data_IF_319911559673
#
_entry.id   IF_319911559673
#
_cell.length_a   1.000
_cell.length_b   1.000
_cell.length_c   1.000
_cell.angle_alpha   90.00
_cell.angle_beta   90.00
_cell.angle_gamma   90.00
#
_symmetry.space_group_name_H-M   'P 1'
#
loop_
_entity.id
_entity.type
_entity.pdbx_description
1 polymer ?
#
# COMPACT_ATOMS: atom_id res chain seq x y z
N UNK A 1 -43.61 -4.21 75.38
CA UNK A 1 -42.95 -2.62 76.15
C UNK A 1 -41.98 -1.89 75.36
N UNK A 2 -43.23 -0.17 75.20
CA UNK A 2 -42.18 0.34 74.66
C UNK A 2 -42.29 0.64 73.04
N UNK A 3 -42.73 1.38 72.69
CA UNK A 3 -43.41 3.21 72.90
C UNK A 3 -44.35 3.62 71.42
N UNK A 4 -45.20 4.66 71.97
CA UNK A 4 -45.92 5.26 70.17
C UNK A 4 -45.29 6.30 70.00
N UNK A 5 -45.10 6.68 69.26
CA UNK A 5 -44.64 7.92 68.69
C UNK A 5 -45.23 8.71 67.69
N UNK A 6 -46.44 9.16 67.33
CA UNK A 6 -46.82 10.46 66.67
C UNK A 6 -46.67 11.01 65.44
N UNK A 7 -47.40 10.45 64.64
CA UNK A 7 -47.90 11.25 63.67
C UNK A 7 -47.62 12.60 63.65
N UNK A 8 -46.90 13.34 62.83
CA UNK A 8 -47.13 14.99 62.29
C UNK A 8 -47.42 15.17 60.66
N UNK A 9 -48.15 15.27 60.53
CA UNK A 9 -48.88 15.99 59.57
C UNK A 9 -48.63 17.49 58.98
N UNK A 10 -47.69 17.52 57.76
CA UNK A 10 -47.60 18.95 57.17
C UNK A 10 -48.40 18.74 56.20
N UNK A 11 -49.32 19.72 55.51
CA UNK A 11 -49.80 20.04 54.21
C UNK A 11 -49.15 21.69 53.53
N UNK A 12 -49.15 21.86 52.67
CA UNK A 12 -49.35 23.03 51.55
C UNK A 12 -47.59 23.37 51.23
N UNK A 13 -47.18 23.54 50.34
CA UNK A 13 -47.72 24.14 49.29
C UNK A 13 -47.06 23.63 47.71
N UNK A 14 -48.06 23.80 46.83
CA UNK A 14 -47.56 23.22 45.45
C UNK A 14 -47.10 24.44 44.92
N UNK A 15 -46.05 24.49 44.41
CA UNK A 15 -45.51 25.23 43.43
C UNK A 15 -45.60 24.26 41.95
N UNK A 16 -46.14 25.01 41.35
CA UNK A 16 -45.81 24.76 39.71
C UNK A 16 -44.70 25.13 39.05
N UNK A 17 -43.57 24.47 39.20
CA UNK A 17 -42.69 24.96 38.09
C UNK A 17 -43.28 23.83 36.86
N UNK A 18 -43.52 24.78 35.66
CA UNK A 18 -43.20 24.42 34.40
C UNK A 18 -41.94 24.26 34.20
N UNK A 19 -41.19 23.19 34.06
CA UNK A 19 -40.39 22.22 33.82
C UNK A 19 -40.63 21.87 31.99
N UNK A 20 -40.25 22.71 31.07
CA UNK A 20 -40.05 21.93 30.06
C UNK A 20 -39.25 20.98 29.61
N UNK A 21 -40.16 20.17 29.41
CA UNK A 21 -40.12 18.96 28.94
C UNK A 21 -39.88 18.74 27.24
N UNK A 22 -38.40 19.29 27.52
CA UNK A 22 -37.30 19.30 25.92
C UNK A 22 -37.60 17.08 25.45
N UNK A 23 -37.90 16.73 24.64
CA UNK A 23 -37.77 15.68 24.40
C UNK A 23 -35.91 15.13 24.61
N UNK A 24 -35.56 14.23 24.79
CA UNK A 24 -34.24 14.07 25.57
C UNK A 24 -34.24 13.06 23.59
N UNK A 25 -33.58 13.81 22.97
CA UNK A 25 -33.14 13.37 21.47
C UNK A 25 -32.33 11.53 21.84
N UNK A 26 -32.32 10.58 21.53
CA UNK A 26 -31.16 9.60 21.55
C UNK A 26 -30.55 10.14 20.97
N UNK A 27 -29.35 10.13 22.46
CA UNK A 27 -27.43 10.28 21.76
C UNK A 27 -26.95 9.12 21.17
N UNK A 28 -27.87 8.73 20.25
CA UNK A 28 -27.00 7.76 18.80
C UNK A 28 -25.67 8.25 19.11
N UNK A 29 -24.66 7.92 19.76
CA UNK A 29 -23.36 7.85 19.45
C UNK A 29 -23.47 7.16 18.22
N UNK A 30 -23.13 7.82 16.65
CA UNK A 30 -22.54 6.74 15.71
C UNK A 30 -21.19 6.29 15.99
N UNK A 31 -21.47 5.10 15.70
CA UNK A 31 -20.38 4.16 15.95
C UNK A 31 -19.79 4.94 14.76
N UNK A 32 -18.77 5.59 14.82
CA UNK A 32 -17.38 5.93 14.04
C UNK A 32 -17.57 4.51 13.58
N UNK A 33 -17.94 4.83 12.01
CA UNK A 33 -17.20 3.53 11.44
C UNK A 33 -15.65 3.88 11.06
N UNK A 34 -14.64 3.00 12.02
CA UNK A 34 -13.27 3.00 11.38
C UNK A 34 -13.18 2.56 10.10
N UNK A 35 -13.13 3.26 9.25
CA UNK A 35 -13.23 3.29 7.98
C UNK A 35 -11.77 2.47 7.71
N UNK A 36 -11.90 0.98 8.10
CA UNK A 36 -10.72 0.28 8.72
C UNK A 36 -11.23 -1.37 7.82
N UNK A 37 -10.71 -1.81 7.01
CA UNK A 37 -11.09 -3.08 6.60
C UNK A 37 -10.23 -4.55 7.02
N UNK A 38 -10.63 -5.33 7.90
CA UNK A 38 -10.12 -6.31 8.39
C UNK A 38 -10.12 -7.31 7.74
N UNK A 39 -8.60 -8.09 6.73
CA UNK A 39 -8.28 -8.52 6.03
C UNK A 39 -8.07 -10.10 7.18
N UNK A 40 -8.73 -11.27 6.96
CA UNK A 40 -8.22 -12.89 7.22
C UNK A 40 -7.74 -13.09 6.75
N UNK A 41 -5.72 -13.65 6.97
CA UNK A 41 -5.18 -14.66 6.44
C UNK A 41 -4.93 -15.64 6.67
N UNK A 42 -4.45 -16.58 5.61
CA UNK A 42 -4.35 -18.03 6.35
C UNK A 42 -2.82 -18.34 7.21
N UNK A 43 -1.91 -17.61 6.30
CA UNK A 43 -0.70 -17.08 7.41
C UNK A 43 0.05 -15.99 7.15
N UNK A 44 0.94 -15.67 8.26
CA UNK A 44 1.84 -14.73 8.62
C UNK A 44 2.41 -14.38 7.48
N UNK A 45 2.95 -13.12 7.22
CA UNK A 45 4.06 -12.52 6.19
C UNK A 45 5.16 -12.43 6.74
N UNK A 46 6.35 -12.94 6.61
CA UNK A 46 7.90 -13.36 6.96
C UNK A 46 8.60 -12.05 6.36
N UNK A 47 8.95 -11.26 5.55
CA UNK A 47 8.89 -10.45 4.88
C UNK A 47 8.09 -9.73 4.11
N UNK A 48 8.95 -8.21 3.71
CA UNK A 48 7.96 -7.06 2.76
C UNK A 48 9.16 -6.63 1.74
N UNK A 49 9.49 -7.41 1.64
CA UNK A 49 10.95 -7.36 0.33
C UNK A 49 10.06 -8.15 -1.11
N UNK A 50 9.67 -7.62 -1.93
CA UNK A 50 8.97 -8.11 -2.91
C UNK A 50 9.93 -9.11 -3.95
N UNK A 51 11.25 -8.79 -3.71
CA UNK A 51 12.54 -9.78 -4.47
C UNK A 51 12.92 -11.07 -3.64
N UNK A 52 12.36 -10.84 -2.51
CA UNK A 52 12.72 -12.12 -1.58
C UNK A 52 11.99 -12.95 -1.53
N UNK A 53 10.26 -12.72 -1.51
CA UNK A 53 9.15 -13.26 -1.15
C UNK A 53 8.50 -13.95 -2.64
N UNK A 54 7.29 -14.58 -2.09
CA UNK A 54 6.45 -15.26 -3.50
C UNK A 54 5.55 -15.95 -2.88
N UNK A 55 5.10 -15.56 -1.47
CA UNK A 55 3.71 -15.91 -0.63
C UNK A 55 2.44 -15.32 -0.81
N UNK A 56 1.45 -15.83 -1.55
CA UNK A 56 0.19 -14.79 -1.51
C UNK A 56 -0.18 -13.46 -0.05
N UNK A 57 -0.25 -14.23 0.69
CA UNK A 57 0.00 -13.42 1.92
C UNK A 57 0.92 -11.68 1.86
N UNK A 58 1.77 -12.20 1.43
CA UNK A 58 2.95 -11.53 1.24
C UNK A 58 3.13 -10.37 -0.32
N UNK A 59 2.50 -10.83 -1.08
CA UNK A 59 2.18 -10.35 -2.20
C UNK A 59 1.09 -9.54 -1.80
N UNK A 60 0.00 -10.23 -1.39
CA UNK A 60 -1.25 -8.91 -0.75
C UNK A 60 -0.73 -8.01 -0.74
N UNK A 61 0.11 -7.49 0.15
CA UNK A 61 0.80 -6.86 0.93
C UNK A 61 1.41 -5.77 0.34
N UNK A 62 2.50 -6.14 -0.59
CA UNK A 62 3.21 -5.63 -1.46
C UNK A 62 2.31 -4.86 -2.64
N UNK A 63 1.36 -5.44 -2.82
CA UNK A 63 0.21 -4.72 -3.75
C UNK A 63 -0.47 -3.88 -3.15
N UNK A 64 -0.44 -3.35 -1.72
CA UNK A 64 -0.77 -2.29 -1.17
C UNK A 64 0.00 -0.88 -0.76
N UNK A 65 1.61 -1.77 -0.47
CA UNK A 65 2.30 -0.70 -0.25
C UNK A 65 3.33 -0.14 -1.15
N UNK A 66 3.18 -0.88 -2.24
CA UNK A 66 4.16 -0.71 -3.21
C UNK A 66 3.25 -0.05 -4.89
N UNK A 67 3.84 0.12 -5.94
CA UNK A 67 3.66 0.25 -7.37
C UNK A 67 4.72 -0.11 -8.28
N UNK A 68 4.11 -0.58 -9.67
CA UNK A 68 4.55 -1.14 -10.58
C UNK A 68 4.77 0.18 -11.92
N UNK A 69 5.37 0.14 -12.98
CA UNK A 69 5.12 0.96 -13.47
C UNK A 69 3.69 0.98 -14.43
N UNK A 70 3.26 -0.77 -14.54
CA UNK A 70 2.30 -0.38 -15.03
C UNK A 70 1.45 -1.28 -14.19
N UNK A 71 0.36 -1.69 -14.24
CA UNK A 71 -0.94 -2.59 -13.53
C UNK A 71 -1.45 -3.48 -14.18
N UNK A 72 -1.61 -4.66 -14.01
CA UNK A 72 -2.62 -5.56 -15.13
C UNK A 72 -4.24 -5.18 -15.00
N UNK A 73 -4.92 -4.53 -15.75
CA UNK A 73 -6.58 -3.97 -15.24
C UNK A 73 -7.42 -4.60 -14.61
N UNK A 74 -8.44 -4.30 -14.49
CA UNK A 74 -9.65 -4.70 -13.54
C UNK A 74 -10.20 -5.69 -14.34
N UNK A 75 -10.10 -5.87 -16.09
CA UNK A 75 -10.85 -7.11 -16.30
C UNK A 75 -9.41 -7.94 -16.79
N UNK A 76 -8.35 -7.92 -16.62
CA UNK A 76 -7.03 -9.11 -16.80
C UNK A 76 -6.80 -9.34 -18.44
N UNK A 77 -7.96 -8.34 -19.16
CA UNK A 77 -7.27 -8.26 -20.75
C UNK A 77 -6.43 -7.27 -20.88
N UNK A 78 -5.55 -6.56 -19.90
CA UNK A 78 -4.70 -5.07 -20.84
C UNK A 78 -3.90 -5.15 -19.83
N UNK A 79 -3.50 -3.72 -19.58
CA UNK A 79 -2.71 -2.67 -18.86
C UNK A 79 -3.12 -1.66 -18.86
N UNK A 80 -3.12 -0.90 -17.63
CA UNK A 80 -3.21 0.35 -17.34
C UNK A 80 -2.03 1.16 -16.70
N UNK A 81 -2.22 2.32 -16.99
CA UNK A 81 -1.34 2.90 -15.80
C UNK A 81 -1.17 2.79 -14.75
N UNK A 82 0.56 2.88 -13.95
CA UNK A 82 0.35 2.55 -12.76
C UNK A 82 1.29 4.05 -12.04
N UNK A 83 2.89 3.87 -11.98
CA UNK A 83 3.77 5.09 -12.20
C UNK A 83 4.18 5.76 -13.11
N UNK A 84 4.44 4.44 -14.40
CA UNK A 84 4.25 5.28 -15.35
C UNK A 84 2.47 5.73 -16.06
N UNK A 85 2.61 7.07 -16.28
CA UNK A 85 0.95 7.70 -16.95
C UNK A 85 1.12 7.14 -18.30
N UNK A 86 2.31 6.98 -19.21
CA UNK A 86 2.20 5.98 -20.74
C UNK A 86 3.32 5.68 -20.85
N UNK A 87 3.16 4.66 -21.63
CA UNK A 87 4.97 4.09 -22.48
C UNK A 87 4.74 3.68 -23.50
N UNK A 88 6.02 3.81 -24.54
CA UNK A 88 5.95 3.83 -26.33
C UNK A 88 6.63 2.70 -26.46
N UNK A 89 6.63 1.75 -27.06
CA UNK A 89 7.61 0.88 -27.92
C UNK A 89 8.07 1.07 -29.26
N UNK A 90 9.62 0.45 -29.05
CA UNK A 90 10.13 0.84 -30.75
C UNK A 90 9.72 0.15 -31.62
N UNK A 91 10.03 0.09 -33.40
CA UNK A 91 9.53 -0.19 -34.17
C UNK A 91 9.52 -2.10 -34.41
N UNK A 92 10.92 -2.42 -33.62
CA UNK A 92 11.13 -3.95 -33.78
C UNK A 92 11.36 -4.41 -31.89
N UNK A 93 9.86 -3.81 -31.48
CA UNK A 93 9.78 -4.18 -29.60
C UNK A 93 10.44 -4.34 -29.13
N UNK A 94 12.29 -4.12 -28.99
CA UNK A 94 13.21 -4.02 -28.00
C UNK A 94 13.07 -3.16 -27.18
N UNK A 95 12.65 -1.76 -27.80
CA UNK A 95 13.03 -0.40 -26.61
C UNK A 95 11.71 0.08 -26.40
N UNK A 96 11.40 -0.07 -25.16
CA UNK A 96 10.53 0.57 -24.25
C UNK A 96 10.85 1.34 -23.32
N UNK A 97 9.68 2.60 -23.75
CA UNK A 97 10.15 3.82 -23.23
C UNK A 97 8.83 4.35 -22.31
N UNK A 98 8.65 4.53 -20.85
CA UNK A 98 7.81 4.78 -19.38
C UNK A 98 7.95 5.78 -19.07
N UNK A 99 7.04 6.82 -19.70
CA UNK A 99 7.18 7.95 -18.42
C UNK A 99 6.57 8.17 -17.45
N UNK A 100 7.24 8.10 -16.31
CA UNK A 100 6.44 9.21 -15.25
C UNK A 100 5.68 10.11 -14.67
N UNK A 101 4.44 9.72 -14.04
CA UNK A 101 3.73 10.48 -13.13
C UNK A 101 4.58 11.49 -12.43
N UNK A 102 4.54 12.96 -13.14
CA UNK A 102 5.11 13.95 -11.92
C UNK A 102 4.60 13.90 -10.75
N UNK A 103 3.39 13.28 -10.50
CA UNK A 103 2.23 13.57 -8.66
C UNK A 103 3.21 12.52 -8.11
N UNK A 104 3.74 11.31 -8.69
CA UNK A 104 4.00 10.19 -8.01
C UNK A 104 4.68 10.41 -6.85
N UNK A 105 4.85 9.80 -5.22
CA UNK A 105 5.62 9.98 -4.85
C UNK A 105 5.57 8.88 -3.66
N UNK A 106 6.65 8.56 -2.66
CA UNK A 106 6.87 7.28 -1.54
C UNK A 106 5.89 7.47 -0.86
N UNK A 107 5.72 7.13 0.21
CA UNK A 107 5.00 7.61 1.49
C UNK A 107 5.31 8.67 2.30
N UNK A 108 6.81 8.66 2.30
CA UNK A 108 7.03 9.69 3.50
C UNK A 108 7.67 11.19 2.61
N UNK A 109 6.58 11.57 1.09
CA UNK A 109 6.71 12.25 0.57
C UNK A 109 7.89 12.42 -0.55
N UNK A 110 8.78 11.86 -0.49
CA UNK A 110 10.00 12.17 -1.69
C UNK A 110 8.90 11.35 -2.85
N UNK A 111 9.51 11.95 -4.34
CA UNK A 111 9.39 12.12 -5.29
C UNK A 111 9.70 10.56 -5.86
N UNK A 112 8.73 9.95 -6.45
CA UNK A 112 9.68 8.69 -7.52
C UNK A 112 10.09 9.01 -8.57
N UNK A 113 11.24 8.88 -8.98
CA UNK A 113 12.09 9.27 -10.27
C UNK A 113 12.36 8.02 -10.98
N UNK A 114 13.00 8.28 -11.81
CA UNK A 114 13.86 7.27 -12.99
C UNK A 114 14.17 6.51 -12.54
N UNK A 115 15.21 7.14 -11.62
CA UNK A 115 16.46 6.80 -10.88
C UNK A 115 16.15 5.48 -10.10
N UNK A 116 14.98 5.61 -9.06
CA UNK A 116 14.23 4.91 -8.18
C UNK A 116 13.83 3.42 -9.06
N UNK A 117 13.63 3.57 -9.99
CA UNK A 117 12.95 2.46 -11.55
C UNK A 117 14.37 1.73 -11.82
N UNK A 118 14.90 2.17 -12.04
CA UNK A 118 16.52 1.74 -12.62
C UNK A 118 17.24 0.97 -11.57
N UNK A 119 17.08 1.03 -10.58
CA UNK A 119 17.95 0.67 -9.05
C UNK A 119 17.09 -0.34 -8.56
N UNK A 120 16.04 -0.30 -8.59
CA UNK A 120 14.23 -1.34 -8.01
C UNK A 120 14.69 -2.42 -9.20
N UNK A 121 14.35 -2.33 -10.47
CA UNK A 121 14.48 -3.70 -11.48
C UNK A 121 15.44 -3.71 -11.43
N UNK A 122 17.15 -3.86 -11.64
CA UNK A 122 18.69 -4.10 -11.52
C UNK A 122 18.18 -4.83 -10.68
N UNK A 123 17.57 -4.76 -9.36
CA UNK A 123 17.84 -5.03 -7.86
C UNK A 123 16.65 -6.23 -8.10
N UNK A 124 15.60 -6.23 -8.74
CA UNK A 124 14.93 -7.53 -8.72
C UNK A 124 15.42 -8.61 -10.25
N UNK A 125 16.29 -7.88 -10.81
CA UNK A 125 16.60 -8.58 -11.97
C UNK A 125 18.32 -9.72 -11.61
N UNK A 126 18.89 -8.78 -10.74
CA UNK A 126 20.60 -9.25 -10.16
C UNK A 126 20.24 -10.23 -8.93
N UNK A 127 19.30 -9.63 -7.76
CA UNK A 127 19.11 -10.78 -7.14
C UNK A 127 18.62 -11.87 -6.89
N UNK A 128 19.18 -13.09 -6.56
CA UNK A 128 18.72 -14.39 -6.74
C UNK A 128 17.38 -14.46 -5.86
N UNK A 129 16.10 -14.30 -6.74
CA UNK A 129 15.13 -14.65 -5.69
C UNK A 129 13.88 -15.78 -6.70
N UNK A 130 12.65 -15.52 -6.05
CA UNK A 130 12.12 -17.13 -6.84
C UNK A 130 11.32 -16.50 -7.89
N UNK A 131 11.18 -14.74 -8.31
CA UNK A 131 10.73 -14.20 -9.69
C UNK A 131 11.77 -13.44 -10.05
N UNK A 132 12.83 -13.60 -10.02
CA UNK A 132 13.96 -13.13 -10.67
C UNK A 132 13.39 -13.19 -12.40
N UNK A 133 13.52 -14.54 -12.74
CA UNK A 133 13.34 -14.81 -14.00
C UNK A 133 12.05 -13.65 -14.76
N UNK A 134 11.62 -13.05 -14.30
CA UNK A 134 10.53 -12.36 -14.84
C UNK A 134 11.11 -11.09 -15.62
N UNK A 135 12.46 -10.89 -15.44
CA UNK A 135 13.46 -9.48 -16.32
C UNK A 135 14.09 -10.19 -16.89
N UNK A 136 14.13 -12.07 -17.78
CA UNK A 136 15.26 -12.62 -18.40
C UNK A 136 15.41 -12.10 -19.68
N UNK A 137 14.52 -11.58 -19.86
CA UNK A 137 14.21 -10.86 -21.08
C UNK A 137 14.85 -9.75 -21.45
N UNK A 138 15.43 -8.88 -20.37
CA UNK A 138 15.76 -7.49 -20.24
C UNK A 138 16.99 -7.25 -20.25
N UNK A 139 17.77 -7.04 -21.25
CA UNK A 139 19.17 -6.61 -21.77
C UNK A 139 20.09 -5.46 -20.77
N UNK A 140 18.79 -4.44 -20.91
CA UNK A 140 19.65 -2.60 -20.25
C UNK A 140 18.18 -2.46 -19.34
N UNK A 141 18.84 -1.69 -18.36
CA UNK A 141 17.79 -0.53 -17.71
C UNK A 141 18.51 0.67 -17.77
N UNK A 142 18.06 1.48 -17.91
CA UNK A 142 18.72 3.08 -17.75
C UNK A 142 17.14 4.28 -17.99
N UNK A 143 17.85 5.56 -17.92
CA UNK A 143 16.99 6.62 -17.71
C UNK A 143 17.58 7.42 -18.49
N UNK A 144 16.48 8.30 -19.52
CA UNK A 144 17.04 9.40 -20.63
C UNK A 144 17.18 10.69 -19.55
N UNK A 145 16.35 10.51 -18.17
CA UNK A 145 16.33 11.90 -17.41
C UNK A 145 15.36 11.07 -15.70
N UNK A 146 14.90 12.18 -15.17
CA UNK A 146 14.32 11.75 -13.96
C UNK A 146 12.80 11.05 -14.00
N UNK A 147 12.29 11.45 -15.36
CA UNK A 147 11.00 11.38 -16.10
C UNK A 147 10.70 10.14 -16.71
N UNK A 148 11.79 9.74 -17.24
CA UNK A 148 12.08 8.83 -18.27
C UNK A 148 12.91 7.51 -18.08
N UNK A 149 11.99 6.32 -18.19
CA UNK A 149 12.88 5.15 -17.69
C UNK A 149 13.09 4.23 -19.41
N UNK A 150 13.72 4.05 -19.87
CA UNK A 150 14.42 3.19 -20.93
C UNK A 150 14.63 1.51 -20.66
N UNK A 151 14.20 0.90 -21.23
CA UNK A 151 14.08 -0.63 -21.25
C UNK A 151 14.20 -1.34 -22.25
N UNK A 152 15.74 -1.39 -22.44
CA UNK A 152 15.84 -3.09 -23.76
C UNK A 152 15.94 -4.34 -23.68
N UNK A 153 15.03 -4.72 -24.49
CA UNK A 153 14.91 -6.00 -24.56
C UNK A 153 16.08 -7.00 -25.08
N UNK A 154 16.42 -8.13 -24.93
CA UNK A 154 17.32 -9.23 -25.88
C UNK A 154 16.47 -9.06 -27.05
N UNK A 155 15.44 -9.48 -27.38
CA UNK A 155 14.42 -10.10 -28.46
C UNK A 155 13.14 -9.28 -28.00
N UNK A 156 12.17 -9.38 -29.35
CA UNK A 156 10.55 -8.74 -28.89
C UNK A 156 10.19 -9.73 -27.78
N UNK A 157 9.37 -9.53 -26.83
CA UNK A 157 9.08 -10.24 -26.06
C UNK A 157 7.29 -9.89 -25.45
N UNK A 158 6.69 -10.48 -26.03
CA UNK A 158 5.21 -10.20 -25.85
C UNK A 158 4.53 -10.29 -24.71
N UNK A 159 5.40 -11.36 -23.61
CA UNK A 159 4.41 -10.83 -22.44
C UNK A 159 5.17 -9.75 -21.40
N UNK A 160 6.40 -8.79 -21.54
CA UNK A 160 6.81 -8.19 -21.59
C UNK A 160 6.11 -6.58 -20.39
N UNK A 161 5.00 -6.20 -20.84
CA UNK A 161 4.03 -5.73 -19.96
C UNK A 161 3.34 -6.42 -18.79
N UNK A 162 3.49 -7.46 -19.29
CA UNK A 162 2.97 -8.53 -18.00
C UNK A 162 4.13 -8.74 -16.83
N UNK A 163 5.30 -8.98 -17.16
CA UNK A 163 6.62 -9.12 -16.62
C UNK A 163 6.76 -8.18 -15.92
N UNK A 164 6.63 -6.89 -16.28
CA UNK A 164 6.92 -5.92 -15.58
C UNK A 164 6.19 -5.32 -14.47
N UNK A 165 4.84 -5.56 -14.53
CA UNK A 165 3.71 -5.70 -13.57
C UNK A 165 3.54 -6.42 -12.10
N UNK A 166 4.52 -6.77 -12.15
CA UNK A 166 5.01 -8.63 -11.34
C UNK A 166 5.10 -7.74 -9.83
N UNK A 167 4.24 -8.35 -9.39
CA UNK A 167 4.85 -7.63 -7.80
C UNK A 167 6.42 -7.86 -7.19
N UNK A 168 7.09 -8.39 -8.19
CA UNK A 168 8.67 -9.11 -7.57
C UNK A 168 9.04 -7.26 -8.62
N UNK A 169 8.68 -6.81 -9.02
CA UNK A 169 9.38 -5.46 -9.98
C UNK A 169 8.66 -4.31 -9.20
N UNK A 170 8.08 -4.43 -8.04
CA UNK A 170 7.58 -2.81 -7.50
C UNK A 170 8.74 -2.35 -7.43
N UNK A 171 8.50 -0.89 -7.48
CA UNK A 171 9.48 0.61 -7.30
C UNK A 171 9.64 0.55 -5.75
N UNK A 172 10.32 0.60 -5.24
CA UNK A 172 11.24 1.40 -4.20
C UNK A 172 12.25 2.37 -4.14
N UNK A 173 12.11 2.94 -2.69
CA UNK A 173 12.94 4.23 -3.06
C UNK A 173 14.89 3.98 -2.89
N UNK A 174 15.39 4.37 -3.87
CA UNK A 174 16.82 3.93 -3.92
C UNK A 174 17.24 4.57 -2.90
N UNK A 175 16.99 5.75 -2.60
CA UNK A 175 17.89 6.78 -1.69
C UNK A 175 17.47 6.09 -0.31
N UNK A 176 16.88 5.66 0.10
CA UNK A 176 16.53 4.87 1.16
C UNK A 176 16.82 3.33 1.57
N UNK A 177 16.99 2.54 0.63
CA UNK A 177 17.66 1.45 0.86
C UNK A 177 18.59 0.80 -0.48
N UNK A 178 19.53 1.45 -1.15
CA UNK A 178 20.57 0.88 -1.82
C UNK A 178 21.90 1.03 -0.41
N UNK A 179 21.94 1.63 0.61
CA UNK A 179 22.85 1.19 1.30
C UNK A 179 22.68 0.30 2.76
N UNK A 180 21.15 -0.08 2.02
CA UNK A 180 20.15 -0.55 3.33
C UNK A 180 21.10 -2.04 4.10
N UNK A 181 20.47 -2.39 4.83
CA UNK A 181 20.54 -3.76 5.07
C UNK A 181 19.64 -4.57 4.90
N UNK A 182 19.42 -5.76 4.11
CA UNK A 182 18.50 -6.87 3.76
C UNK A 182 16.97 -6.83 4.88
N UNK A 183 17.61 -6.80 6.13
CA UNK A 183 16.64 -7.10 7.20
C UNK A 183 15.77 -5.58 6.98
N UNK A 184 16.23 -4.21 7.05
CA UNK A 184 15.81 -2.68 6.72
C UNK A 184 14.77 -2.91 5.79
N UNK A 185 15.33 -3.72 4.69
CA UNK A 185 14.31 -3.70 3.29
C UNK A 185 13.25 -4.43 3.53
N UNK A 186 13.27 -5.55 4.20
CA UNK A 186 12.64 -6.86 4.52
C UNK A 186 11.65 -6.22 5.97
N UNK A 187 11.95 -5.41 6.88
CA UNK A 187 10.99 -4.94 7.67
C UNK A 187 10.93 -3.51 8.00
N UNK A 188 10.91 -2.60 7.16
CA UNK A 188 10.42 -1.08 7.39
C UNK A 188 10.51 -0.63 5.68
N UNK A 189 9.29 -1.54 5.07
CA UNK A 189 9.14 -1.34 3.47
C UNK A 189 8.71 0.53 3.79
N UNK A 190 9.25 1.11 2.05
CA UNK A 190 8.73 2.12 1.73
C UNK A 190 8.84 2.12 0.03
N UNK A 191 7.16 2.21 0.29
CA UNK A 191 6.84 2.42 -1.21
C UNK A 191 5.53 3.20 -1.65
N UNK A 192 5.46 3.40 -2.85
CA UNK A 192 4.51 4.84 -3.41
C UNK A 192 3.09 4.07 -3.27
N UNK A 193 3.02 2.59 -3.16
CA UNK A 193 1.68 2.17 -2.97
C UNK A 193 0.22 3.12 -2.15
N UNK A 194 -1.19 2.95 -2.34
CA UNK A 194 -1.82 3.34 -1.38
C UNK A 194 -2.09 3.12 -0.20
N UNK A 195 -1.48 2.21 0.45
CA UNK A 195 -1.07 1.80 1.96
C UNK A 195 0.50 2.00 2.43
N UNK A 196 0.61 2.98 3.84
CA UNK A 196 2.20 2.54 3.90
C UNK A 196 1.73 2.22 5.56
N UNK A 197 2.95 0.87 6.15
CA UNK A 197 2.72 0.24 6.71
C UNK A 197 2.80 1.54 8.22
N UNK A 198 2.24 1.19 9.15
CA UNK A 198 2.52 1.29 10.15
C UNK A 198 2.61 0.60 11.62
N UNK A 199 1.90 -0.63 11.76
CA UNK A 199 2.42 -1.56 12.91
C UNK A 199 2.48 -2.98 12.09
N UNK A 200 3.77 -3.70 12.50
CA UNK A 200 4.02 -5.03 12.38
C UNK A 200 4.23 -5.95 13.60
N UNK A 201 3.43 -6.06 14.01
CA UNK A 201 3.32 -7.78 14.90
C UNK A 201 3.54 -9.20 14.24
N UNK A 202 5.15 -9.56 14.57
CA UNK A 202 5.76 -10.59 13.71
C UNK A 202 4.43 -11.66 14.18
N UNK A 203 3.59 -12.34 13.34
CA UNK A 203 3.07 -13.50 13.48
C UNK A 203 1.96 -13.62 14.08
N UNK A 204 1.17 -12.17 14.38
CA UNK A 204 0.21 -11.93 14.43
C UNK A 204 -0.50 -10.95 13.11
N UNK A 205 -0.41 -9.52 13.06
CA UNK A 205 -1.17 -8.66 12.06
C UNK A 205 0.02 -7.82 11.59
N UNK A 206 -0.78 -7.48 10.56
CA UNK A 206 -0.19 -5.92 9.40
C UNK A 206 -1.02 -4.73 9.59
N UNK A 207 -0.88 -3.19 9.67
CA UNK A 207 -1.47 -2.03 10.10
C UNK A 207 -1.09 -1.38 9.39
N UNK A 208 -1.73 -1.29 8.50
CA UNK A 208 -1.60 0.17 7.32
C UNK A 208 -2.64 1.07 7.00
N UNK A 209 -2.04 1.80 6.18
CA UNK A 209 -3.05 2.91 6.61
C UNK A 209 -2.54 4.18 5.40
N UNK A 210 -3.77 4.51 4.76
CA UNK A 210 -3.53 5.55 3.52
C UNK A 210 -3.04 6.91 3.73
#
# INVERSE_FOLDING_TARGET
MGSVRTVLVFVIAAGLALGSLAPAAPNASAQQLKKAVTFGINRAQENLDPVTQDANPDIWAFMQIYQQLVRVNVKGDGFDPDLAERWTTSADGKTWTFFLRKSARFSNGDPVKAGDVVWSLKRARDTKGPWQWALEAVQDIGARDDAAVVITLREPWAPFLADVSLFSNSILSEKAFKDAKQEQISNQPLGSGPFRLVEWRKGEEIVMKA
#
